data_IF_792648278528
#
_entry.id   IF_792648278528
#
_cell.length_a   1.000
_cell.length_b   1.000
_cell.length_c   1.000
_cell.angle_alpha   90.00
_cell.angle_beta   90.00
_cell.angle_gamma   90.00
#
_symmetry.space_group_name_H-M   'P 1'
#
loop_
_entity.id
_entity.type
_entity.pdbx_description
1 polymer ?
#
# COMPACT_ATOMS: atom_id res chain seq x y z
N UNK A 1 22.01 28.02 40.96
CA UNK A 1 20.46 27.28 40.35
C UNK A 1 20.82 26.38 39.37
N UNK A 2 21.36 25.19 39.50
CA UNK A 2 22.02 24.57 38.41
C UNK A 2 20.28 24.31 36.98
N UNK A 3 20.60 25.15 35.62
CA UNK A 3 19.53 25.25 35.47
C UNK A 3 19.57 23.56 34.42
N UNK A 4 19.31 22.56 34.95
CA UNK A 4 19.28 21.76 34.17
C UNK A 4 18.32 22.15 32.92
N UNK A 5 18.79 21.92 32.11
CA UNK A 5 18.31 22.02 30.18
C UNK A 5 17.46 21.11 30.13
N UNK A 6 16.40 21.69 30.16
CA UNK A 6 14.99 20.44 30.05
C UNK A 6 15.20 19.40 28.28
N UNK A 7 15.57 18.28 28.27
CA UNK A 7 15.82 17.51 27.12
C UNK A 7 14.87 17.75 26.02
N UNK A 8 15.26 17.92 25.13
CA UNK A 8 14.26 18.17 23.77
C UNK A 8 13.64 16.57 23.72
N UNK A 9 12.44 16.80 23.55
CA UNK A 9 11.75 15.83 23.36
C UNK A 9 10.62 16.16 22.26
N UNK A 10 10.86 14.63 21.28
CA UNK A 10 9.85 14.06 20.06
C UNK A 10 8.82 13.56 20.45
N UNK A 11 7.62 13.60 20.11
CA UNK A 11 6.37 13.01 20.61
C UNK A 11 5.46 12.67 19.36
N UNK A 12 4.57 11.89 19.27
CA UNK A 12 3.76 11.31 17.55
C UNK A 12 2.39 12.32 17.94
N UNK A 13 2.07 13.16 17.25
CA UNK A 13 0.91 13.61 17.01
C UNK A 13 -0.12 13.43 15.79
N UNK A 14 -1.17 13.00 15.68
CA UNK A 14 -1.81 12.66 14.62
C UNK A 14 -0.95 12.66 13.15
N UNK A 15 -0.04 11.63 12.65
CA UNK A 15 1.03 12.09 11.37
C UNK A 15 1.93 12.48 11.69
N UNK A 16 2.28 13.56 12.59
CA UNK A 16 3.18 14.35 12.60
C UNK A 16 4.10 14.52 13.80
N UNK A 17 4.72 14.70 14.28
CA UNK A 17 5.70 15.15 15.33
C UNK A 17 5.83 16.82 16.27
N UNK A 18 6.11 16.01 17.15
CA UNK A 18 5.80 17.99 17.84
C UNK A 18 7.65 17.73 18.60
N UNK A 19 8.46 18.96 18.52
CA UNK A 19 9.75 19.06 19.10
C UNK A 19 9.33 19.56 20.23
N UNK A 20 9.47 19.92 21.40
CA UNK A 20 9.64 20.80 22.92
C UNK A 20 10.62 19.89 23.78
N UNK A 21 11.43 20.72 24.49
CA UNK A 21 11.82 22.01 23.97
C UNK A 21 12.55 22.23 22.79
N UNK A 22 12.90 23.16 21.68
CA UNK A 22 13.53 23.32 20.86
C UNK A 22 15.36 22.73 21.27
N UNK A 23 15.98 22.11 20.56
CA UNK A 23 17.58 21.48 20.45
C UNK A 23 18.04 22.42 20.40
N UNK A 24 19.55 22.03 20.90
CA UNK A 24 20.41 23.04 20.49
C UNK A 24 21.06 22.92 19.11
N UNK A 25 21.79 24.17 18.13
CA UNK A 25 21.68 23.49 17.08
C UNK A 25 20.53 24.41 15.72
N UNK A 26 20.85 24.09 14.68
CA UNK A 26 20.07 24.90 13.72
C UNK A 26 19.93 23.75 12.59
N UNK A 27 20.10 22.19 12.46
CA UNK A 27 19.58 21.12 11.69
C UNK A 27 18.25 20.75 11.88
N UNK A 28 17.71 20.92 13.25
CA UNK A 28 16.85 21.02 13.12
C UNK A 28 15.38 21.28 12.32
N UNK A 29 16.26 22.82 12.66
CA UNK A 29 14.80 23.50 11.52
C UNK A 29 14.71 23.59 10.27
N UNK A 30 15.62 22.85 9.19
CA UNK A 30 15.46 22.02 8.05
C UNK A 30 13.99 21.31 8.18
N UNK A 31 13.65 20.53 9.25
CA UNK A 31 12.73 19.61 9.25
C UNK A 31 11.58 20.11 9.26
N UNK A 32 11.44 21.54 10.56
CA UNK A 32 10.31 21.85 11.27
C UNK A 32 9.28 23.31 10.49
N UNK A 33 8.12 23.23 10.79
CA UNK A 33 7.37 24.00 10.75
C UNK A 33 6.67 24.32 11.99
N UNK A 34 6.57 25.95 12.23
CA UNK A 34 5.78 26.88 13.66
C UNK A 34 4.59 26.34 13.57
N UNK A 35 3.77 25.67 14.45
CA UNK A 35 2.50 25.72 14.58
C UNK A 35 1.61 26.34 15.84
N UNK A 36 1.31 27.44 15.05
CA UNK A 36 0.58 28.71 16.44
C UNK A 36 -0.49 28.27 17.08
N UNK A 37 -1.16 27.06 16.68
CA UNK A 37 -2.38 26.45 17.40
C UNK A 37 -1.99 26.16 18.70
N UNK A 38 -0.97 25.34 18.48
CA UNK A 38 -0.09 24.58 19.94
C UNK A 38 1.28 25.29 20.41
N UNK A 39 1.20 26.19 19.68
CA UNK A 39 2.66 27.00 20.36
C UNK A 39 4.13 25.96 20.24
N UNK A 40 4.60 25.38 18.74
CA UNK A 40 5.41 24.20 18.97
C UNK A 40 5.50 23.82 17.48
N UNK A 41 7.17 23.44 17.41
CA UNK A 41 7.27 23.10 16.22
C UNK A 41 6.92 21.52 16.16
N UNK A 42 6.24 21.33 14.65
CA UNK A 42 5.96 20.21 13.88
C UNK A 42 6.71 19.66 12.88
N UNK A 43 7.13 18.35 12.87
CA UNK A 43 7.79 17.12 11.42
C UNK A 43 7.04 16.45 10.73
N UNK A 44 6.65 16.52 9.57
CA UNK A 44 6.03 15.78 9.26
C UNK A 44 6.41 14.28 9.74
N UNK A 45 5.60 13.32 9.84
CA UNK A 45 5.91 12.09 10.10
C UNK A 45 6.88 11.03 9.69
N UNK A 46 6.84 11.00 8.21
CA UNK A 46 7.58 10.76 7.08
C UNK A 46 8.71 11.72 7.18
N UNK A 47 9.27 12.28 7.26
CA UNK A 47 10.90 12.66 8.10
C UNK A 47 11.64 12.03 9.16
N UNK A 48 10.65 11.65 9.95
CA UNK A 48 11.31 11.08 11.19
C UNK A 48 12.82 10.51 10.57
N UNK A 49 12.93 9.28 9.99
CA UNK A 49 14.08 8.85 10.22
C UNK A 49 15.42 9.74 9.84
N UNK A 50 15.02 11.19 8.86
CA UNK A 50 16.07 11.81 8.45
C UNK A 50 16.54 12.84 9.42
N UNK A 51 15.09 13.20 9.97
CA UNK A 51 15.87 13.98 11.67
C UNK A 51 16.63 13.35 12.66
N UNK A 52 16.30 12.30 13.22
CA UNK A 52 16.85 11.25 13.99
C UNK A 52 18.26 10.89 13.54
N UNK A 53 18.38 10.47 12.03
CA UNK A 53 20.18 10.28 11.65
C UNK A 53 20.71 12.10 11.72
N UNK A 54 20.03 12.82 11.17
CA UNK A 54 20.52 14.08 11.05
C UNK A 54 21.18 14.50 12.51
N UNK A 55 20.58 14.34 13.79
CA UNK A 55 20.64 14.69 15.19
C UNK A 55 21.59 14.44 15.64
N UNK A 56 21.18 12.64 15.22
CA UNK A 56 22.09 11.81 15.85
C UNK A 56 23.96 11.97 14.98
N UNK A 57 23.58 12.60 14.03
CA UNK A 57 25.03 13.43 13.44
C UNK A 57 25.74 14.24 14.04
N UNK A 58 25.07 15.53 14.67
CA UNK A 58 24.98 16.43 15.05
C UNK A 58 25.67 16.05 16.54
N UNK A 59 25.70 15.42 16.89
CA UNK A 59 25.52 14.80 18.52
C UNK A 59 24.24 15.18 18.81
N UNK A 60 23.20 16.25 18.51
CA UNK A 60 22.47 16.45 19.72
C UNK A 60 21.38 15.48 19.84
N UNK A 61 21.41 15.33 21.78
CA UNK A 61 20.51 14.16 22.06
C UNK A 61 19.23 14.59 22.19
N UNK A 62 18.13 13.51 21.64
CA UNK A 62 16.88 14.10 21.62
C UNK A 62 15.92 12.26 22.85
N UNK A 63 15.35 13.26 23.29
CA UNK A 63 14.14 12.05 23.71
C UNK A 63 13.43 11.66 22.81
N UNK A 64 13.62 10.46 22.15
CA UNK A 64 11.97 9.90 21.45
C UNK A 64 11.01 9.68 22.12
N UNK A 65 9.86 10.41 21.97
CA UNK A 65 8.82 9.63 23.01
C UNK A 65 8.05 9.45 21.45
N UNK A 66 8.28 9.24 20.50
CA UNK A 66 7.76 9.64 19.30
C UNK A 66 7.04 8.06 18.80
N UNK A 67 8.36 7.01 18.81
CA UNK A 67 8.28 5.59 18.68
C UNK A 67 7.57 4.73 19.36
N UNK A 68 6.84 4.13 18.96
CA UNK A 68 6.08 2.98 19.33
C UNK A 68 6.15 1.70 18.81
N UNK A 69 7.04 1.28 17.83
CA UNK A 69 7.46 0.37 17.19
C UNK A 69 8.39 -0.17 17.91
N UNK A 70 8.26 -1.95 17.78
CA UNK A 70 8.80 -2.91 18.59
C UNK A 70 10.12 -4.00 17.92
N UNK A 71 10.71 -4.43 18.19
CA UNK A 71 11.58 -5.53 17.92
C UNK A 71 10.85 -6.76 18.16
N UNK A 72 11.10 -7.83 17.31
CA UNK A 72 10.28 -8.77 16.86
C UNK A 72 11.26 -10.21 17.23
N UNK A 73 10.57 -10.88 18.15
CA UNK A 73 11.62 -12.25 17.89
C UNK A 73 10.92 -13.28 16.83
N UNK A 74 11.36 -13.28 15.97
CA UNK A 74 10.33 -14.31 14.93
C UNK A 74 11.12 -15.90 14.38
N UNK A 75 10.25 -16.55 14.95
CA UNK A 75 10.32 -17.79 14.98
C UNK A 75 9.72 -18.48 13.13
N UNK A 76 10.37 -18.94 13.08
CA UNK A 76 10.20 -19.40 10.84
C UNK A 76 10.01 -20.92 11.20
N UNK A 77 8.63 -21.51 10.80
CA UNK A 77 8.14 -22.66 10.24
C UNK A 77 8.93 -23.74 9.58
N UNK A 78 9.24 -22.80 8.44
CA UNK A 78 9.68 -23.70 6.99
C UNK A 78 10.85 -22.81 6.24
N UNK A 79 12.46 -23.12 6.57
CA UNK A 79 13.04 -22.47 5.71
C UNK A 79 13.41 -22.64 4.14
N UNK A 80 12.49 -22.19 3.29
CA UNK A 80 12.93 -22.23 1.94
C UNK A 80 14.09 -21.28 1.31
N UNK A 81 14.97 -21.95 0.40
CA UNK A 81 15.40 -21.99 -0.35
C UNK A 81 15.19 -20.57 -1.33
N UNK A 82 15.56 -19.40 -1.63
CA UNK A 82 14.96 -18.36 -2.10
C UNK A 82 15.41 -18.31 -3.55
N UNK A 83 15.02 -18.08 -4.69
CA UNK A 83 15.58 -17.83 -6.00
C UNK A 83 16.04 -17.05 -5.94
N UNK A 84 17.14 -16.86 -7.20
CA UNK A 84 18.02 -15.93 -7.33
C UNK A 84 17.95 -14.59 -7.31
N UNK A 85 16.62 -14.39 -8.04
CA UNK A 85 16.05 -12.94 -8.38
C UNK A 85 15.35 -12.43 -6.59
N UNK A 86 14.80 -13.43 -5.76
CA UNK A 86 14.47 -12.97 -4.72
C UNK A 86 15.59 -12.05 -3.57
N UNK A 87 16.98 -13.46 -3.63
CA UNK A 87 17.86 -12.78 -3.13
C UNK A 87 18.50 -11.85 -3.17
N UNK A 88 18.18 -11.10 -5.04
CA UNK A 88 19.02 -10.39 -5.44
C UNK A 88 18.28 -8.81 -5.23
N UNK A 89 16.70 -8.76 -4.71
CA UNK A 89 16.00 -8.04 -4.85
C UNK A 89 16.10 -7.62 -3.38
N UNK A 90 16.05 -8.29 -2.59
CA UNK A 90 16.41 -8.19 -0.94
C UNK A 90 17.49 -7.20 -0.56
N UNK A 91 18.89 -7.81 -1.32
CA UNK A 91 19.90 -7.80 -1.30
C UNK A 91 20.07 -6.00 -1.70
N UNK A 92 19.28 -5.64 -2.97
CA UNK A 92 19.24 -4.52 -4.16
C UNK A 92 18.50 -3.47 -2.65
N UNK A 93 17.08 -3.79 -2.07
CA UNK A 93 16.70 -3.47 -1.05
C UNK A 93 17.28 -3.04 0.38
N UNK A 94 17.70 -3.78 1.02
CA UNK A 94 19.10 -3.69 1.97
C UNK A 94 20.22 -2.28 1.71
N UNK A 95 20.87 -2.44 0.30
CA UNK A 95 21.72 -2.08 0.04
C UNK A 95 21.23 -0.25 -0.20
N UNK A 96 19.43 -0.45 -0.71
CA UNK A 96 19.31 1.12 -1.16
C UNK A 96 18.69 1.79 0.54
N UNK A 97 19.24 1.41 1.82
CA UNK A 97 18.76 2.13 3.47
C UNK A 97 17.38 0.94 3.57
N UNK A 98 17.33 -0.14 3.59
CA UNK A 98 15.73 -0.63 3.45
C UNK A 98 14.33 -0.06 2.86
N UNK A 99 14.65 0.51 2.41
CA UNK A 99 13.53 2.23 1.72
C UNK A 99 13.87 2.01 -0.31
N UNK A 100 12.46 1.31 -0.77
CA UNK A 100 12.58 1.05 -2.16
C UNK A 100 11.80 0.40 -2.36
N UNK A 101 11.05 0.30 -4.30
CA UNK A 101 10.57 -0.45 -4.80
C UNK A 101 11.38 -1.79 -5.31
N UNK A 102 10.67 -2.90 -5.34
CA UNK A 102 10.50 -3.96 -5.85
C UNK A 102 9.80 -4.33 -6.60
N UNK A 103 10.28 -4.65 -8.35
CA UNK A 103 9.41 -4.87 -9.40
C UNK A 103 9.46 -5.98 -9.91
N UNK A 104 8.63 -6.76 -9.98
CA UNK A 104 8.63 -8.08 -9.91
C UNK A 104 7.53 -8.73 -10.60
N UNK A 105 6.90 -9.48 -11.94
CA UNK A 105 6.36 -10.49 -12.35
C UNK A 105 5.16 -11.00 -11.30
N UNK A 106 3.85 -11.00 -11.94
CA UNK A 106 3.40 -12.07 -10.92
C UNK A 106 3.46 -13.18 -11.12
N UNK A 107 3.60 -14.16 -10.25
CA UNK A 107 4.16 -15.35 -9.78
C UNK A 107 5.33 -15.38 -9.61
N UNK A 108 6.04 -14.72 -9.13
CA UNK A 108 7.72 -14.67 -9.07
C UNK A 108 7.85 -14.31 -7.33
N UNK A 109 6.93 -14.39 -6.92
CA UNK A 109 7.13 -14.70 -5.53
C UNK A 109 7.21 -13.70 -4.32
N UNK A 110 6.98 -12.17 -4.78
CA UNK A 110 6.75 -11.01 -4.57
C UNK A 110 6.43 -11.24 -3.04
N UNK A 111 5.37 -11.75 -2.34
CA UNK A 111 4.90 -12.34 -0.86
C UNK A 111 6.38 -13.00 -0.35
N UNK A 112 6.98 -13.70 -0.75
CA UNK A 112 7.80 -14.45 -0.36
C UNK A 112 9.11 -13.51 -0.26
N UNK A 113 9.19 -12.62 -1.03
CA UNK A 113 10.54 -11.69 -0.75
C UNK A 113 10.36 -10.48 0.17
N UNK A 114 9.06 -10.29 0.90
CA UNK A 114 8.39 -9.51 1.94
C UNK A 114 8.84 -10.35 3.30
N UNK A 115 8.28 -11.61 3.05
CA UNK A 115 8.67 -12.50 4.27
C UNK A 115 10.29 -12.69 4.68
N UNK A 116 11.08 -12.66 3.66
CA UNK A 116 12.66 -12.33 3.82
C UNK A 116 12.97 -11.15 4.23
N UNK A 117 12.05 -9.86 3.73
CA UNK A 117 12.40 -8.93 4.27
C UNK A 117 11.89 -8.17 5.37
N UNK A 118 10.92 -8.67 5.85
CA UNK A 118 10.27 -9.04 7.34
C UNK A 118 11.29 -10.07 8.77
N UNK A 119 12.14 -10.86 8.06
CA UNK A 119 13.07 -11.79 8.82
C UNK A 119 14.36 -10.48 8.75
N UNK A 120 15.02 -10.48 7.94
CA UNK A 120 15.82 -9.44 8.14
C UNK A 120 15.50 -8.08 8.38
N UNK A 121 14.43 -7.59 9.09
CA UNK A 121 14.22 -6.77 9.77
C UNK A 121 12.68 -7.06 10.61
N UNK A 122 13.32 -7.83 11.87
CA UNK A 122 12.41 -8.55 12.40
C UNK A 122 11.19 -6.73 13.36
N UNK A 123 10.96 -6.09 13.09
CA UNK A 123 10.28 -4.95 13.64
C UNK A 123 8.99 -5.25 13.73
N UNK A 124 8.31 -4.50 14.36
CA UNK A 124 6.62 -4.20 14.02
C UNK A 124 6.55 -3.46 12.43
N UNK A 125 5.23 -4.78 12.08
CA UNK A 125 5.24 -3.98 10.19
C UNK A 125 3.98 -3.85 10.19
N UNK A 126 3.89 -2.88 9.27
CA UNK A 126 2.46 -2.85 8.31
C UNK A 126 2.22 -3.07 7.24
N UNK A 127 1.40 -4.50 6.45
CA UNK A 127 1.46 -4.67 5.39
C UNK A 127 0.01 -4.21 4.97
N UNK A 128 0.27 -3.21 3.44
CA UNK A 128 -0.94 -2.91 3.10
C UNK A 128 -1.29 -3.33 1.56
N UNK A 129 -2.34 -4.40 1.36
CA UNK A 129 -3.12 -5.05 0.58
C UNK A 129 -3.91 -3.90 -0.16
N UNK A 130 -4.52 -4.50 -1.82
CA UNK A 130 -5.65 -3.42 -2.17
C UNK A 130 -6.88 -4.03 -1.74
N UNK A 131 -6.88 -5.55 -1.70
CA UNK A 131 -8.39 -6.07 -1.20
C UNK A 131 -8.63 -7.33 -0.17
N UNK A 132 -9.67 -7.16 0.30
CA UNK A 132 -9.77 -7.86 1.30
C UNK A 132 -9.44 -9.75 1.29
N UNK A 133 -9.71 -10.22 -0.01
CA UNK A 133 -8.81 -11.39 0.04
C UNK A 133 -7.80 -11.88 -0.54
N UNK A 134 -7.14 -10.75 -0.76
CA UNK A 134 -5.60 -10.72 -1.10
C UNK A 134 -4.91 -10.28 0.76
N UNK A 135 -6.18 -9.50 1.90
CA UNK A 135 -5.37 -9.24 3.03
C UNK A 135 -5.87 -10.74 3.78
N UNK A 136 -6.38 -11.50 3.36
CA UNK A 136 -7.06 -13.16 4.24
C UNK A 136 -5.73 -14.33 3.39
N UNK A 137 -5.27 -14.03 2.36
CA UNK A 137 -4.34 -14.51 1.82
C UNK A 137 -2.69 -14.38 2.26
N UNK A 138 -2.57 -13.33 2.56
CA UNK A 138 -1.42 -12.50 3.01
C UNK A 138 -1.36 -13.03 4.59
N UNK A 139 -2.76 -13.10 5.34
CA UNK A 139 -3.09 -13.50 6.73
C UNK A 139 -2.19 -14.90 6.67
N UNK A 140 -2.90 -15.66 6.04
CA UNK A 140 -2.67 -17.03 6.03
C UNK A 140 -1.30 -17.52 6.03
N UNK A 141 -0.99 -16.89 4.96
CA UNK A 141 0.70 -16.97 4.49
C UNK A 141 1.84 -16.43 5.62
N UNK A 142 1.24 -15.38 6.36
CA UNK A 142 2.05 -15.19 7.32
C UNK A 142 1.78 -16.09 8.82
N UNK A 143 1.29 -16.36 8.57
CA UNK A 143 0.30 -17.08 9.74
C UNK A 143 1.09 -18.57 9.73
N UNK A 144 1.55 -19.46 8.32
CA UNK A 144 2.29 -20.59 8.43
C UNK A 144 3.77 -20.32 8.19
N UNK A 145 4.36 -18.88 7.66
CA UNK A 145 5.78 -18.65 8.02
C UNK A 145 5.99 -18.70 9.29
N UNK A 146 5.24 -17.39 10.17
CA UNK A 146 5.84 -17.00 11.69
C UNK A 146 4.34 -17.31 12.65
N UNK A 147 4.27 -18.94 12.84
CA UNK A 147 3.18 -19.36 13.68
C UNK A 147 3.06 -18.78 14.97
N UNK A 148 4.01 -18.11 15.56
CA UNK A 148 4.37 -17.66 17.28
C UNK A 148 4.06 -16.33 17.03
N UNK A 149 3.97 -16.02 16.02
CA UNK A 149 4.29 -13.95 15.86
C UNK A 149 2.51 -13.71 16.20
N UNK A 150 2.72 -12.36 16.81
CA UNK A 150 1.59 -11.26 16.81
C UNK A 150 1.17 -11.11 15.42
N UNK A 151 0.12 -11.70 15.12
CA UNK A 151 -0.11 -10.98 13.76
C UNK A 151 -2.07 -10.87 13.67
N UNK A 152 -2.34 -9.85 12.88
CA UNK A 152 -3.47 -8.97 13.16
C UNK A 152 -3.69 -8.64 12.09
N UNK A 153 -5.23 -8.41 11.76
CA UNK A 153 -6.07 -7.82 10.18
C UNK A 153 -6.99 -6.88 10.87
N UNK A 154 -6.10 -5.53 9.76
CA UNK A 154 -7.37 -4.64 9.54
C UNK A 154 -8.06 -4.39 8.69
N UNK A 155 -9.18 -4.37 9.21
CA UNK A 155 -10.10 -4.11 7.37
C UNK A 155 -11.82 -4.86 7.72
N UNK A 156 -12.56 -4.30 7.13
CA UNK A 156 -13.67 -5.40 7.16
C UNK A 156 -14.85 -5.37 9.02
N UNK A 157 -14.15 -4.34 9.36
CA UNK A 157 -14.60 -4.23 11.18
C UNK A 157 -13.87 -4.09 11.93
N UNK A 158 -12.58 -4.60 11.77
CA UNK A 158 -11.63 -5.27 13.01
C UNK A 158 -10.76 -4.03 13.15
N UNK A 159 -10.73 -4.04 14.23
CA UNK A 159 -9.45 -2.63 14.81
C UNK A 159 -8.08 -2.99 15.82
N UNK A 160 -8.21 -3.99 14.67
CA UNK A 160 -6.46 -5.21 14.90
C UNK A 160 -5.21 -4.04 15.28
N UNK A 161 -4.66 -3.90 16.37
CA UNK A 161 -3.25 -3.16 16.27
C UNK A 161 -1.77 -4.47 16.68
N UNK A 162 -2.15 -5.63 16.40
CA UNK A 162 -0.85 -6.63 16.49
C UNK A 162 0.09 -6.15 15.50
N UNK A 163 1.50 -6.78 16.38
CA UNK A 163 2.91 -6.59 15.94
C UNK A 163 2.73 -6.59 14.64
N UNK A 164 2.42 -7.58 14.02
CA UNK A 164 2.41 -7.76 12.46
C UNK A 164 0.99 -7.53 11.75
N UNK A 165 0.66 -6.56 11.48
CA UNK A 165 -0.71 -6.36 10.95
C UNK A 165 -0.99 -5.92 9.68
N UNK A 166 -1.68 -7.14 8.83
CA UNK A 166 -2.45 -6.71 7.15
C UNK A 166 -3.25 -5.86 7.40
N UNK A 167 -3.35 -4.94 6.40
CA UNK A 167 -4.51 -4.09 5.56
C UNK A 167 -4.77 -3.84 4.45
N UNK A 168 -6.11 -3.16 4.69
CA UNK A 168 -6.03 -2.98 3.17
C UNK A 168 -5.54 -1.19 2.92
N UNK A 169 -5.37 -1.18 1.69
CA UNK A 169 -5.12 0.49 1.50
C UNK A 169 -6.26 1.11 2.08
N UNK A 170 -7.58 0.82 1.99
CA UNK A 170 -8.32 2.49 2.47
C UNK A 170 -8.91 1.99 3.83
N UNK A 171 -8.27 1.23 4.34
CA UNK A 171 -8.44 1.21 6.28
C UNK A 171 -7.18 1.69 6.96
N UNK A 172 -6.20 1.11 5.84
CA UNK A 172 -4.79 1.74 6.68
C UNK A 172 -4.81 3.45 6.55
N UNK A 173 -5.39 3.66 5.34
CA UNK A 173 -5.44 5.49 5.24
C UNK A 173 -6.45 5.84 6.45
N UNK A 174 -7.80 5.19 6.34
CA UNK A 174 -8.62 5.85 7.50
C UNK A 174 -7.71 6.27 8.83
N UNK A 175 -6.90 5.02 9.37
CA UNK A 175 -6.56 4.42 10.81
C UNK A 175 -4.94 5.25 10.53
N UNK A 176 -4.48 5.98 9.65
CA UNK A 176 -2.89 6.51 9.44
C UNK A 176 -2.52 7.41 10.67
N UNK A 177 -3.03 8.27 11.27
CA UNK A 177 -2.90 8.94 12.45
C UNK A 177 -2.62 8.32 13.58
N UNK A 178 -3.27 7.17 13.60
CA UNK A 178 -3.27 6.76 14.89
C UNK A 178 -2.49 5.51 14.57
N UNK A 179 -1.95 4.83 14.11
CA UNK A 179 -1.50 3.99 13.78
C UNK A 179 -0.10 4.46 13.40
N UNK A 180 0.04 5.94 13.03
CA UNK A 180 2.01 6.04 12.25
C UNK A 180 2.97 5.66 13.11
N UNK A 181 2.93 5.45 14.26
CA UNK A 181 4.15 5.44 15.43
C UNK A 181 3.99 4.33 15.41
N UNK A 182 3.50 3.18 15.18
CA UNK A 182 3.78 1.43 15.75
C UNK A 182 3.89 0.89 15.03
N UNK A 183 4.50 1.07 13.57
CA UNK A 183 5.44 0.06 12.77
C UNK A 183 6.51 0.65 12.63
N UNK A 184 7.66 0.01 12.34
CA UNK A 184 9.19 0.46 12.14
C UNK A 184 9.34 0.34 10.48
N UNK A 185 9.09 -1.17 10.16
CA UNK A 185 8.71 -1.21 8.53
C UNK A 185 7.09 -1.41 7.71
N UNK A 186 6.69 -0.49 6.84
CA UNK A 186 5.75 -0.96 5.80
C UNK A 186 5.92 -1.43 4.51
N UNK A 187 5.04 -2.50 4.20
CA UNK A 187 4.67 -3.32 3.09
C UNK A 187 3.84 -2.84 2.26
N UNK A 188 4.07 -2.11 1.14
CA UNK A 188 3.52 -1.93 0.24
C UNK A 188 2.81 -3.01 -1.22
N UNK A 189 1.91 -3.66 -0.72
CA UNK A 189 1.22 -4.87 -1.95
C UNK A 189 0.76 -3.69 -3.18
N UNK A 190 1.30 -4.27 -4.35
CA UNK A 190 0.95 -3.56 -5.36
C UNK A 190 0.42 -2.04 -5.24
N UNK A 191 2.11 -1.51 -5.05
CA UNK A 191 2.43 -0.17 -4.50
C UNK A 191 2.04 0.69 -5.47
N UNK A 192 1.64 0.66 -6.91
CA UNK A 192 1.35 1.39 -7.75
C UNK A 192 -0.04 1.99 -7.16
N UNK A 193 -0.85 1.58 -6.15
CA UNK A 193 -1.98 2.20 -5.97
C UNK A 193 -1.62 3.53 -4.91
N UNK A 194 -0.37 3.61 -4.07
CA UNK A 194 -0.03 4.39 -3.39
C UNK A 194 -0.03 5.68 -3.31
N UNK A 195 0.00 6.38 -4.57
CA UNK A 195 -0.32 7.76 -5.26
C UNK A 195 -1.34 8.46 -5.23
N UNK A 196 -2.79 7.75 -4.57
CA UNK A 196 -3.62 8.09 -4.17
C UNK A 196 -3.44 9.14 -3.21
N UNK A 197 -4.57 10.17 -3.58
CA UNK A 197 -4.57 11.26 -2.39
C UNK A 197 -4.81 11.20 -0.84
N UNK A 198 -5.68 10.22 -0.75
CA UNK A 198 -6.21 9.48 0.42
C UNK A 198 -5.42 8.60 0.98
N UNK A 199 -4.72 7.81 -0.11
CA UNK A 199 -3.68 6.36 0.36
C UNK A 199 -2.36 7.14 0.82
N UNK A 200 -1.68 7.79 -0.06
CA UNK A 200 -0.65 8.25 0.81
C UNK A 200 -0.24 8.96 1.94
N UNK A 201 -1.62 8.97 2.80
CA UNK A 201 -1.40 9.38 4.32
C UNK A 201 -1.23 8.33 4.72
N UNK A 202 -0.96 6.83 4.56
CA UNK A 202 0.10 5.76 5.06
C UNK A 202 1.02 6.15 5.42
N UNK A 203 1.83 6.53 4.02
CA UNK A 203 3.10 6.85 4.26
C UNK A 203 3.55 8.30 5.07
N UNK A 204 2.93 9.08 4.75
CA UNK A 204 3.25 10.48 5.03
C UNK A 204 2.82 10.62 6.59
N UNK A 205 2.06 9.93 7.12
CA UNK A 205 1.77 10.32 9.07
C UNK A 205 2.62 8.49 9.54
N UNK A 206 3.23 8.28 8.50
CA UNK A 206 3.88 6.81 9.25
C UNK A 206 5.63 7.47 9.34
N UNK A 207 6.06 6.81 10.46
CA UNK A 207 7.27 7.03 11.18
C UNK A 207 8.42 5.86 10.47
N UNK A 208 7.76 5.18 9.75
CA UNK A 208 8.62 3.71 9.73
C UNK A 208 9.88 3.99 8.91
N UNK A 209 11.03 3.64 9.45
CA UNK A 209 12.13 4.08 8.42
C UNK A 209 12.17 3.00 7.08
N UNK A 210 11.72 1.92 7.62
CA UNK A 210 12.12 1.06 6.05
C UNK A 210 10.51 0.64 5.74
N UNK A 211 10.77 1.17 4.42
CA UNK A 211 9.57 0.93 3.43
C UNK A 211 10.10 -0.09 2.15
N UNK A 212 9.09 -1.57 1.83
CA UNK A 212 9.17 -1.80 0.02
C UNK A 212 7.82 -1.73 0.23
N UNK A 213 8.01 -1.37 -1.47
CA UNK A 213 6.91 -1.28 -2.43
C UNK A 213 7.05 -2.31 -3.43
N UNK A 214 6.21 -3.62 -3.12
CA UNK A 214 6.10 -4.31 -4.16
C UNK A 214 4.88 -4.03 -5.44
N UNK A 215 5.32 -4.13 -6.86
CA UNK A 215 4.68 -4.50 -7.64
C UNK A 215 5.19 -5.09 -8.99
N UNK A 216 4.02 -5.14 -9.98
CA UNK A 216 4.45 -5.80 -11.51
C UNK A 216 4.65 -4.75 -12.45
N UNK A 217 3.78 -3.46 -11.78
CA UNK A 217 3.46 -2.48 -13.03
C UNK A 217 3.72 -1.22 -12.56
N UNK A 218 5.00 -0.67 -12.02
CA UNK A 218 5.49 0.52 -11.41
C UNK A 218 4.80 2.21 -12.01
N UNK A 219 5.25 1.85 -13.65
CA UNK A 219 4.41 2.88 -14.34
C UNK A 219 2.96 3.12 -14.66
N UNK A 220 2.43 4.00 -14.24
CA UNK A 220 1.23 4.88 -14.24
C UNK A 220 1.06 6.00 -15.47
N UNK A 221 -0.06 5.73 -16.58
CA UNK A 221 -0.51 6.76 -17.61
C UNK A 221 -0.15 7.89 -16.94
N UNK A 222 -0.75 8.47 -15.87
CA UNK A 222 -0.99 9.61 -15.12
C UNK A 222 0.63 10.25 -14.33
N UNK A 223 1.39 9.93 -14.49
CA UNK A 223 2.66 10.21 -14.06
C UNK A 223 3.36 10.30 -12.75
N UNK A 224 2.24 9.63 -11.97
CA UNK A 224 2.25 9.70 -10.28
C UNK A 224 3.42 9.04 -9.69
N UNK A 225 4.09 7.78 -10.72
CA UNK A 225 4.80 7.01 -10.56
C UNK A 225 6.48 7.86 -9.43
N UNK A 226 6.84 8.79 -9.92
CA UNK A 226 7.37 10.21 -9.06
C UNK A 226 7.17 10.08 -7.94
N UNK A 227 5.66 10.00 -7.33
CA UNK A 227 5.12 9.97 -5.88
C UNK A 227 6.14 8.74 -5.09
N UNK A 228 6.10 7.74 -5.59
CA UNK A 228 6.50 6.42 -4.59
C UNK A 228 7.86 6.48 -4.55
N UNK A 229 8.76 7.26 -5.33
CA UNK A 229 10.09 7.83 -4.88
C UNK A 229 10.32 8.53 -3.63
N UNK A 230 9.14 9.56 -3.45
CA UNK A 230 9.17 10.68 -1.97
C UNK A 230 8.52 9.52 -0.77
N UNK A 231 7.42 8.87 -1.44
CA UNK A 231 6.34 7.99 -0.49
C UNK A 231 7.00 6.67 0.25
N UNK A 232 7.70 5.87 -0.59
CA UNK A 232 8.72 5.05 -0.27
C UNK A 232 10.02 5.02 -0.79
N UNK A 233 10.48 5.33 -1.76
CA UNK A 233 11.69 5.25 -1.98
C UNK A 233 12.00 4.55 -3.24
N UNK A 234 13.11 5.27 -4.33
CA UNK A 234 13.40 4.64 -5.37
C UNK A 234 13.01 3.44 -6.14
N UNK A 235 12.76 2.66 -7.15
CA UNK A 235 13.01 1.45 -7.70
C UNK A 235 14.69 0.81 -7.83
N UNK A 236 14.64 -0.35 -6.29
CA UNK A 236 16.02 -0.41 -6.07
C UNK A 236 16.16 -2.00 -7.08
N UNK A 237 15.32 -2.43 -7.60
CA UNK A 237 15.24 -3.99 -8.11
C UNK A 237 14.32 -3.64 -9.26
N UNK A 238 14.43 -4.56 -10.94
CA UNK A 238 13.24 -4.88 -11.31
C UNK A 238 13.44 -6.19 -12.21
N UNK A 239 12.95 -6.74 -12.54
CA UNK A 239 12.99 -8.10 -13.30
C UNK A 239 11.90 -8.22 -14.13
N UNK A 240 11.56 -8.03 -15.56
CA UNK A 240 10.74 -8.65 -16.62
C UNK A 240 10.55 -10.03 -16.68
N UNK A 241 9.04 -10.67 -16.91
CA UNK A 241 8.88 -11.80 -16.88
C UNK A 241 9.87 -12.72 -17.76
N UNK A 242 10.08 -12.17 -19.08
CA UNK A 242 11.16 -12.72 -19.80
C UNK A 242 12.95 -13.18 -19.31
N UNK A 243 12.98 -12.42 -18.19
CA UNK A 243 14.13 -12.33 -17.52
C UNK A 243 14.56 -13.68 -16.73
N UNK A 244 13.22 -13.68 -16.45
CA UNK A 244 12.75 -14.94 -15.65
C UNK A 244 12.21 -16.29 -16.16
N UNK A 245 11.46 -15.97 -17.17
CA UNK A 245 11.26 -17.26 -18.11
C UNK A 245 12.16 -18.22 -18.34
N UNK A 246 12.61 -19.38 -18.44
CA UNK A 246 13.26 -20.45 -18.57
C UNK A 246 13.99 -20.39 -17.45
N UNK A 247 13.80 -20.11 -16.57
CA UNK A 247 14.60 -20.19 -14.96
C UNK A 247 13.94 -20.35 -13.85
N UNK A 248 12.77 -19.48 -13.94
CA UNK A 248 11.85 -19.95 -12.55
C UNK A 248 10.26 -19.64 -13.12
N UNK A 249 10.00 -19.18 -13.91
CA UNK A 249 8.71 -19.07 -14.15
C UNK A 249 7.81 -20.06 -15.71
N UNK A 250 7.09 -20.66 -15.65
CA UNK A 250 6.61 -21.08 -16.62
C UNK A 250 6.48 -20.20 -18.07
N UNK A 251 6.49 -19.89 -18.99
CA UNK A 251 6.55 -19.49 -20.19
C UNK A 251 5.10 -19.15 -19.91
N UNK A 252 4.41 -18.23 -20.45
CA UNK A 252 2.84 -17.24 -20.07
C UNK A 252 3.00 -16.48 -21.13
N UNK A 253 1.72 -16.16 -21.86
CA UNK A 253 1.48 -15.10 -22.89
C UNK A 253 0.28 -14.50 -22.31
N UNK A 254 0.77 -12.99 -21.83
CA UNK A 254 -0.21 -12.38 -21.21
C UNK A 254 -1.03 -11.72 -22.40
N UNK A 255 -2.38 -12.09 -22.49
CA UNK A 255 -3.03 -11.54 -23.68
C UNK A 255 -4.17 -10.77 -23.19
N UNK A 256 -4.66 -9.43 -23.27
CA UNK A 256 -5.52 -8.75 -22.75
C UNK A 256 -6.86 -8.72 -23.50
N UNK A 257 -7.50 -9.89 -23.25
CA UNK A 257 -9.14 -10.16 -23.92
C UNK A 257 -9.94 -8.64 -23.52
N UNK A 258 -10.19 -7.31 -24.27
CA UNK A 258 -11.03 -6.32 -23.97
C UNK A 258 -12.06 -7.07 -24.32
N UNK A 259 -13.10 -7.05 -23.06
CA UNK A 259 -14.43 -7.96 -22.93
C UNK A 259 -15.32 -6.42 -23.46
N UNK A 260 -16.65 -6.22 -23.77
CA UNK A 260 -17.19 -5.34 -24.67
C UNK A 260 -18.50 -5.86 -23.77
N UNK A 261 -19.41 -4.19 -22.97
CA UNK A 261 -20.27 -5.00 -22.36
C UNK A 261 -21.67 -5.29 -23.24
N UNK A 262 -22.50 -5.88 -22.96
CA UNK A 262 -23.99 -6.84 -24.01
C UNK A 262 -24.39 -5.09 -23.96
N UNK A 263 -25.50 -5.25 -25.42
CA UNK A 263 -25.84 -4.17 -25.82
C UNK A 263 -27.10 -3.97 -24.05
N UNK A 264 -27.41 -4.81 -23.55
CA UNK A 264 -28.36 -4.42 -22.10
C UNK A 264 -27.27 -3.69 -21.03
N UNK A 265 -26.32 -4.37 -21.03
CA UNK A 265 -25.71 -4.15 -20.29
C UNK A 265 -25.11 -2.52 -20.49
N UNK A 266 -24.97 -2.06 -21.39
CA UNK A 266 -24.63 -0.78 -22.24
C UNK A 266 -25.41 -0.24 -21.72
N UNK A 267 -26.37 -0.44 -21.73
CA UNK A 267 -27.63 0.44 -22.44
C UNK A 267 -27.99 0.78 -20.37
N UNK A 268 -27.77 -0.34 -19.64
CA UNK A 268 -27.80 -0.09 -17.77
C UNK A 268 -26.68 0.72 -17.85
N UNK A 269 -25.35 0.67 -18.43
CA UNK A 269 -24.46 0.91 -17.44
C UNK A 269 -24.72 2.90 -17.84
N UNK A 270 -25.16 2.55 -19.12
CA UNK A 270 -25.10 4.02 -20.20
C UNK A 270 -26.12 5.07 -19.03
N UNK A 271 -27.50 4.27 -18.82
CA UNK A 271 -28.20 5.15 -17.65
C UNK A 271 -27.98 5.46 -16.50
N UNK A 272 -27.15 4.52 -16.04
CA UNK A 272 -26.62 5.00 -14.82
C UNK A 272 -25.37 6.06 -14.76
N UNK A 273 -24.85 5.94 -15.74
CA UNK A 273 -23.78 7.13 -15.76
C UNK A 273 -24.22 8.71 -15.97
N UNK A 274 -25.39 8.61 -17.34
CA UNK A 274 -25.99 9.79 -17.84
C UNK A 274 -26.56 10.23 -16.00
N UNK A 275 -27.49 9.84 -15.18
CA UNK A 275 -28.09 9.51 -14.22
C UNK A 275 -27.43 10.19 -12.62
N UNK A 276 -26.22 9.64 -13.01
CA UNK A 276 -24.54 10.33 -12.03
C UNK A 276 -24.27 11.65 -12.70
N UNK A 277 -23.86 11.82 -13.91
CA UNK A 277 -23.71 12.63 -14.94
C UNK A 277 -24.35 14.20 -14.58
N UNK A 278 -25.57 13.92 -14.70
CA UNK A 278 -26.68 15.11 -14.21
C UNK A 278 -26.77 15.72 -13.19
N UNK A 279 -26.85 14.65 -11.94
CA UNK A 279 -26.58 14.87 -10.51
C UNK A 279 -25.14 15.73 -10.55
N UNK A 280 -24.32 15.37 -10.87
CA UNK A 280 -22.36 16.22 -10.61
C UNK A 280 -22.82 17.49 -11.69
N UNK A 281 -23.45 17.51 -12.84
CA UNK A 281 -23.27 19.04 -13.51
C UNK A 281 -24.30 19.83 -12.82
N UNK A 282 -25.27 19.46 -12.44
CA UNK A 282 -25.86 20.22 -11.62
C UNK A 282 -25.28 20.79 -10.03
N UNK A 283 -24.79 19.67 -9.51
CA UNK A 283 -24.24 20.08 -8.35
C UNK A 283 -23.03 20.76 -8.29
N UNK A 284 -21.99 21.11 -9.84
CA UNK A 284 -20.95 21.72 -10.20
C UNK A 284 -20.03 20.74 -9.59
N UNK A 285 -19.85 19.36 -9.39
CA UNK A 285 -18.81 17.95 -8.80
C UNK A 285 -18.01 17.86 -10.08
N UNK A 286 -17.07 17.61 -10.28
CA UNK A 286 -16.48 17.36 -10.88
C UNK A 286 -15.49 15.87 -10.20
N UNK A 287 -15.62 14.40 -10.87
CA UNK A 287 -15.22 13.60 -9.89
C UNK A 287 -13.58 13.41 -10.26
N UNK A 288 -12.80 14.15 -11.45
CA UNK A 288 -11.81 13.93 -11.49
C UNK A 288 -10.20 14.13 -10.90
N UNK A 289 -11.26 14.51 -9.59
CA UNK A 289 -10.23 14.92 -8.48
C UNK A 289 -11.02 14.53 -6.84
N UNK A 290 -9.75 14.08 -5.79
CA UNK A 290 -10.67 13.81 -4.40
C UNK A 290 -11.43 14.69 -4.20
N UNK A 291 -11.24 16.47 -4.05
CA UNK A 291 -12.36 17.45 -3.53
C UNK A 291 -13.34 16.87 -3.93
N UNK A 292 -13.48 16.48 -5.42
CA UNK A 292 -14.67 16.27 -6.32
C UNK A 292 -15.61 15.29 -5.46
N UNK A 293 -14.38 13.87 -5.64
CA UNK A 293 -15.10 12.70 -4.82
C UNK A 293 -16.11 13.21 -3.52
N UNK A 294 -15.14 13.50 -2.62
CA UNK A 294 -15.61 14.17 -1.20
C UNK A 294 -16.77 15.09 -1.32
N UNK A 295 -17.17 15.62 -2.29
CA UNK A 295 -18.13 16.47 -2.15
C UNK A 295 -19.62 15.53 -3.30
N UNK A 296 -19.11 14.94 -3.73
CA UNK A 296 -19.80 13.74 -3.50
C UNK A 296 -20.86 13.06 -2.96
N UNK A 297 -19.80 12.52 -2.20
CA UNK A 297 -20.37 11.80 -1.02
C UNK A 297 -21.27 12.37 -0.20
N UNK A 298 -20.69 13.72 0.10
CA UNK A 298 -20.94 14.78 1.16
C UNK A 298 -22.69 15.43 0.34
N UNK A 299 -22.95 15.52 -0.67
CA UNK A 299 -23.97 15.98 -1.55
C UNK A 299 -24.70 14.69 -2.08
N UNK A 300 -24.10 13.50 -1.43
CA UNK A 300 -24.93 11.93 -1.95
C UNK A 300 -25.72 12.00 -0.41
N UNK A 301 -25.42 12.27 0.62
CA UNK A 301 -25.74 12.21 2.08
C UNK A 301 -27.02 12.91 2.51
N UNK A 302 -27.07 14.16 1.78
CA UNK A 302 -27.55 15.56 1.94
C UNK A 302 -28.88 15.42 1.11
N UNK A 303 -29.30 14.36 -0.01
CA UNK A 303 -30.04 14.60 -0.76
C UNK A 303 -30.92 13.27 -1.64
N UNK A 304 -31.92 13.09 -1.51
CA UNK A 304 -32.56 12.03 -2.36
C UNK A 304 -32.02 11.69 -3.75
N UNK A 305 -31.73 13.39 -4.55
CA UNK A 305 -30.84 12.76 -6.06
C UNK A 305 -29.56 12.69 -5.67
N UNK A 306 -28.81 12.74 -4.57
CA UNK A 306 -27.41 12.42 -4.32
C UNK A 306 -27.30 10.95 -3.70
N UNK A 307 -28.22 10.60 -3.16
CA UNK A 307 -28.38 9.11 -2.95
C UNK A 307 -28.75 8.22 -3.78
N UNK A 308 -29.28 8.54 -5.00
CA UNK A 308 -29.66 8.41 -6.12
C UNK A 308 -28.69 8.11 -6.97
N UNK A 309 -27.93 9.21 -7.20
CA UNK A 309 -27.08 9.16 -7.94
C UNK A 309 -25.44 8.31 -7.90
N UNK A 310 -25.52 8.21 -6.17
CA UNK A 310 -24.33 7.29 -5.58
C UNK A 310 -24.70 5.93 -5.54
N UNK A 311 -26.38 5.57 -5.66
CA UNK A 311 -26.39 4.35 -6.07
C UNK A 311 -26.38 4.12 -7.66
N UNK A 312 -26.54 4.66 -8.56
CA UNK A 312 -25.83 4.53 -10.25
C UNK A 312 -24.99 4.37 -10.38
N UNK A 313 -23.71 5.38 -9.31
CA UNK A 313 -22.48 5.12 -9.24
C UNK A 313 -21.82 3.66 -9.45
N UNK A 314 -22.56 3.12 -8.14
CA UNK A 314 -21.94 1.98 -7.63
C UNK A 314 -22.52 0.86 -8.77
N UNK A 315 -23.61 0.75 -9.08
CA UNK A 315 -24.34 0.03 -10.27
C UNK A 315 -23.14 -0.06 -11.42
N UNK A 316 -23.25 1.07 -12.05
CA UNK A 316 -22.27 1.04 -12.96
C UNK A 316 -20.87 0.19 -13.02
N UNK A 317 -20.14 0.67 -11.56
CA UNK A 317 -19.03 0.07 -11.59
C UNK A 317 -18.94 -1.81 -11.47
N UNK A 318 -20.15 -2.07 -10.86
CA UNK A 318 -21.07 -3.46 -10.74
C UNK A 318 -21.12 -3.89 -12.02
N UNK A 319 -21.50 -3.17 -13.02
CA UNK A 319 -21.81 -3.77 -14.56
C UNK A 319 -20.24 -3.35 -14.97
N UNK A 320 -19.33 -2.74 -14.82
CA UNK A 320 -18.23 -2.70 -15.85
C UNK A 320 -17.14 -3.69 -14.59
N UNK A 321 -17.28 -4.16 -13.44
CA UNK A 321 -16.28 -5.36 -12.73
C UNK A 321 -16.89 -6.94 -12.97
N UNK A 322 -18.03 -7.02 -12.36
CA UNK A 322 -18.87 -8.27 -12.04
C UNK A 322 -19.33 -8.76 -13.34
N UNK A 323 -20.13 -8.19 -14.21
CA UNK A 323 -20.20 -9.27 -15.39
C UNK A 323 -19.50 -9.73 -16.37
N UNK A 324 -18.51 -8.71 -16.90
CA UNK A 324 -17.67 -9.02 -17.40
C UNK A 324 -16.66 -10.27 -17.45
N UNK A 325 -17.23 -10.95 -16.74
CA UNK A 325 -15.92 -12.11 -15.99
C UNK A 325 -16.77 -13.41 -16.84
N UNK A 326 -18.14 -13.38 -16.65
CA UNK A 326 -18.81 -14.20 -17.56
C UNK A 326 -18.94 -14.22 -18.92
N UNK A 327 -18.16 -12.95 -19.66
CA UNK A 327 -17.95 -13.55 -21.56
C UNK A 327 -16.46 -13.67 -21.30
N UNK A 328 -15.74 -13.00 -20.16
CA UNK A 328 -14.37 -13.43 -20.40
C UNK A 328 -14.27 -14.72 -20.63
N UNK A 329 -14.67 -15.33 -19.58
CA UNK A 329 -14.55 -17.17 -19.46
C UNK A 329 -15.72 -17.43 -20.43
N UNK A 330 -16.30 -17.71 -21.42
CA UNK A 330 -16.56 -17.91 -22.35
C UNK A 330 -15.41 -18.25 -23.54
N UNK A 331 -15.53 -16.03 -23.68
CA UNK A 331 -14.21 -16.23 -24.73
C UNK A 331 -13.03 -16.79 -24.45
N UNK A 332 -12.25 -17.08 -23.38
CA UNK A 332 -11.34 -18.44 -23.16
C UNK A 332 -11.31 -19.39 -23.16
N UNK A 333 -13.31 -19.77 -22.93
CA UNK A 333 -13.21 -21.54 -22.94
C UNK A 333 -13.11 -21.88 -24.80
N UNK A 334 -13.59 -20.56 -25.64
CA UNK A 334 -14.03 -20.79 -27.02
C UNK A 334 -12.24 -20.59 -27.86
N UNK A 335 -11.16 -19.89 -27.26
CA UNK A 335 -10.02 -19.89 -27.72
C UNK A 335 -9.09 -20.91 -26.98
N UNK A 336 -9.00 -20.94 -26.01
CA UNK A 336 -8.55 -21.94 -25.29
C UNK A 336 -8.59 -23.49 -25.27
N UNK A 337 -10.10 -23.73 -25.27
CA UNK A 337 -9.75 -25.15 -25.86
C UNK A 337 -9.67 -26.04 -26.67
N UNK A 338 -9.68 -25.24 -28.14
CA UNK A 338 -8.43 -26.60 -29.18
C UNK A 338 -7.29 -26.39 -29.00
N UNK A 339 -6.87 -25.75 -28.07
CA UNK A 339 -5.17 -25.49 -27.35
C UNK A 339 -4.97 -26.57 -26.26
N UNK A 340 -6.24 -26.74 -25.38
CA UNK A 340 -6.28 -28.16 -24.63
C UNK A 340 -6.24 -29.22 -25.11
N UNK A 341 -6.65 -29.54 -25.96
CA UNK A 341 -7.16 -31.22 -26.87
C UNK A 341 -5.63 -31.39 -27.40
N UNK A 342 -4.55 -29.91 -27.85
CA UNK A 342 -3.12 -30.74 -28.42
C UNK A 342 -2.44 -31.15 -27.06
N UNK A 343 -2.90 -30.76 -25.93
CA UNK A 343 -2.05 -30.67 -24.61
C UNK A 343 -2.52 -32.30 -24.00
N UNK A 344 -3.45 -33.04 -24.57
CA UNK A 344 -4.20 -34.53 -24.30
C UNK A 344 -3.27 -35.27 -24.47
N UNK A 345 -1.70 -35.43 -24.73
CA UNK A 345 -0.56 -36.53 -24.83
C UNK A 345 0.23 -36.78 -23.26
N UNK A 346 0.07 -36.18 -22.30
CA UNK A 346 0.33 -36.79 -21.38
C UNK A 346 0.61 -35.15 -20.04
N UNK A 347 -0.67 -35.53 -19.29
CA UNK A 347 -1.43 -35.00 -17.92
C UNK A 347 -2.61 -34.88 -17.17
N UNK A 348 -2.62 -36.28 -16.12
CA UNK A 348 -4.04 -36.21 -15.71
C UNK A 348 -4.22 -34.82 -14.59
N UNK A 349 -4.97 -33.99 -15.07
CA UNK A 349 -5.47 -32.74 -14.02
C UNK A 349 -6.73 -33.71 -12.46
N UNK A 350 -6.07 -33.31 -11.34
CA UNK A 350 -7.22 -33.59 -10.75
C UNK A 350 -7.31 -32.66 -10.04
N UNK A 351 -9.35 -32.26 -9.87
CA UNK A 351 -9.71 -30.94 -10.08
C UNK A 351 -9.41 -30.36 -8.63
#
# INVERSE_FOLDING_TARGET
MSYRSRKSTLSFDRGTLILHPPPPGKVWLEFVTWDDRIEKFRIPAIKYRSFIESMRREGTEIQDAAKAFKELELIIADEKDPFSHQKEALEAWKRAGRRGVVVLPTGAGKTYVAQLALQETPRSTLIVVPTLDLMHQWYANLEAAFPESDLGLLGGGSKDESQILVATYDSAAIHAERIGNRYAMIIFDECHHLPGDFVRSIAEYSLAPYRLGLTATPERSDGKHDDLTSLIGPIVYRKSPEELAGKSLSEHEIRQIKVSLSKEERSEYDSCIKQRNEFLQRSGIFLGSLNGWQKFVAASARSSEGRAAMLAHRQARKLAHQKGELPCWRTVRQESWPLAQKLKSGCFMTF
#
